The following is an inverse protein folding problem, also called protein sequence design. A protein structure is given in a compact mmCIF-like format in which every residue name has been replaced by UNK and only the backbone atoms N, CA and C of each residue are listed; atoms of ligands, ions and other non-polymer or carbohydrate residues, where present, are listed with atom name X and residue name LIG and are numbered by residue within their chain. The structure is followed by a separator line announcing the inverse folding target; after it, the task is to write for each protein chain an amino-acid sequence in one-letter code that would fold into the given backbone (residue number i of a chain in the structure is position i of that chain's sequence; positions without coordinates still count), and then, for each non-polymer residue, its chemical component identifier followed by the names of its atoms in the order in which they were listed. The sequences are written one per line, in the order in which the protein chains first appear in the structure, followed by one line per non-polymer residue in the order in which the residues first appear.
data_IF_542233500457
#
_entry.id   IF_542233500457
#
_cell.length_a   1.000
_cell.length_b   1.000
_cell.length_c   1.000
_cell.angle_alpha   90.00
_cell.angle_beta   90.00
_cell.angle_gamma   90.00
#
_symmetry.space_group_name_H-M   'P 1'
#
loop_
_entity.id
_entity.type
_entity.pdbx_description
1 polymer ?
#
# COMPACT_ATOMS: atom_id res chain seq x y z
N UNK A 1 50.60 -5.60 51.89
CA UNK A 1 49.32 -3.95 51.51
C UNK A 1 49.34 -4.53 50.43
N UNK A 2 48.16 -4.89 49.95
CA UNK A 2 47.39 -5.53 48.92
C UNK A 2 47.04 -4.16 47.86
N UNK A 3 47.51 -4.27 46.72
CA UNK A 3 46.86 -3.37 45.75
C UNK A 3 45.71 -3.68 44.82
N UNK A 4 44.62 -2.95 45.04
CA UNK A 4 43.24 -3.28 44.74
C UNK A 4 43.29 -2.79 42.75
N UNK A 5 43.23 -3.96 42.00
CA UNK A 5 42.98 -4.07 41.10
C UNK A 5 41.58 -3.17 40.55
N UNK A 6 41.68 -1.45 39.65
CA UNK A 6 40.58 -0.97 39.73
C UNK A 6 39.87 -1.35 38.53
N UNK A 7 39.00 -2.23 38.35
CA UNK A 7 37.94 -2.94 37.29
C UNK A 7 37.66 -1.56 36.54
N UNK A 8 37.80 -0.97 35.42
CA UNK A 8 37.25 0.12 34.38
C UNK A 8 36.55 -1.21 34.01
N UNK A 9 35.46 0.13 34.03
CA UNK A 9 34.29 -0.05 33.20
C UNK A 9 34.03 -0.57 31.41
N UNK A 10 33.48 -1.38 30.92
CA UNK A 10 33.37 -2.53 29.51
C UNK A 10 32.12 -2.05 29.19
N UNK A 11 32.08 -0.68 29.17
CA UNK A 11 31.36 -0.58 27.59
C UNK A 11 30.49 -1.28 26.78
N UNK A 12 29.37 -1.58 26.95
CA UNK A 12 28.56 -2.16 26.17
C UNK A 12 28.01 -1.66 24.82
N UNK A 13 28.90 -2.13 24.24
CA UNK A 13 29.02 -1.86 22.99
C UNK A 13 27.87 -1.88 22.29
N UNK A 14 27.08 -1.20 21.39
CA UNK A 14 25.83 -1.93 20.63
C UNK A 14 26.39 -2.21 19.42
N UNK A 15 26.40 -3.12 19.47
CA UNK A 15 26.58 -4.18 18.07
C UNK A 15 25.93 -3.54 16.86
N UNK A 16 26.50 -3.39 15.65
CA UNK A 16 26.55 -2.73 14.49
C UNK A 16 25.24 -3.97 13.90
N UNK A 17 24.03 -3.58 13.43
CA UNK A 17 23.10 -4.47 13.57
C UNK A 17 23.24 -4.88 11.78
N UNK A 18 23.36 -6.00 12.03
CA UNK A 18 23.63 -6.95 10.38
C UNK A 18 22.85 -7.23 10.04
N UNK A 19 22.88 -6.61 8.48
CA UNK A 19 21.53 -6.18 7.91
C UNK A 19 21.10 -7.99 7.21
N UNK A 20 19.97 -8.21 8.02
CA UNK A 20 19.35 -9.53 7.89
C UNK A 20 18.41 -9.50 6.39
N UNK A 21 18.12 -10.99 5.54
CA UNK A 21 17.51 -10.87 4.36
C UNK A 21 16.12 -11.05 5.11
N UNK A 22 15.01 -10.48 5.36
CA UNK A 22 13.53 -10.75 5.32
C UNK A 22 13.09 -11.60 4.94
N UNK A 23 12.19 -12.41 5.88
CA UNK A 23 11.12 -13.89 5.89
C UNK A 23 10.45 -13.55 4.51
N UNK A 24 9.98 -14.86 3.80
CA UNK A 24 9.35 -14.88 2.91
C UNK A 24 8.12 -14.37 3.08
N UNK A 25 7.41 -14.38 4.65
CA UNK A 25 6.02 -14.12 5.24
C UNK A 25 6.33 -12.66 5.36
N UNK A 26 7.10 -11.52 5.77
CA UNK A 26 7.16 -10.66 5.69
C UNK A 26 7.42 -10.09 4.23
N UNK A 27 8.75 -10.91 3.68
CA UNK A 27 7.97 -9.98 2.25
C UNK A 27 7.03 -9.90 1.60
N UNK A 28 6.28 -11.24 1.75
CA UNK A 28 5.03 -11.45 0.93
C UNK A 28 3.79 -9.65 1.55
N UNK A 29 4.29 -9.90 3.17
CA UNK A 29 3.37 -8.83 3.97
C UNK A 29 3.54 -7.15 3.29
N UNK A 30 5.07 -7.44 2.68
CA UNK A 30 5.87 -5.85 2.61
C UNK A 30 4.93 -5.61 1.18
N UNK A 31 4.94 -6.95 0.14
CA UNK A 31 4.23 -6.69 -1.22
C UNK A 31 2.86 -6.80 -1.44
N UNK A 32 2.50 -7.74 -0.56
CA UNK A 32 0.78 -7.70 -0.56
C UNK A 32 -0.12 -6.17 0.47
N UNK A 33 0.88 -5.67 1.44
CA UNK A 33 0.69 -4.89 1.83
C UNK A 33 0.29 -3.14 0.91
N UNK A 34 -0.35 -3.18 0.89
CA UNK A 34 -0.98 -1.68 0.52
C UNK A 34 -0.40 -0.91 -0.33
N UNK A 35 -0.96 -0.94 -1.56
CA UNK A 35 -1.04 0.28 -2.71
C UNK A 35 -2.06 1.15 -2.04
N UNK A 36 -1.57 2.24 -1.01
CA UNK A 36 -2.33 3.53 -0.34
C UNK A 36 -2.76 3.88 -1.67
N UNK A 37 -3.83 3.59 -2.68
CA UNK A 37 -4.15 4.04 -3.50
C UNK A 37 -5.02 5.40 -3.15
N UNK A 38 -4.36 6.23 -2.97
CA UNK A 38 -5.13 8.11 -2.57
C UNK A 38 -6.94 7.86 -3.05
N UNK A 39 -7.54 8.02 -2.46
CA UNK A 39 -9.34 8.27 -3.27
C UNK A 39 -9.19 9.07 -4.36
N UNK A 40 -8.87 10.48 -4.39
CA UNK A 40 -8.70 11.08 -5.24
C UNK A 40 -7.97 10.42 -6.52
N UNK A 41 -6.59 9.23 -6.03
CA UNK A 41 -6.48 8.91 -7.47
C UNK A 41 -7.34 7.76 -8.45
N UNK A 42 -7.71 6.88 -7.38
CA UNK A 42 -8.83 5.91 -7.30
C UNK A 42 -9.77 6.67 -8.06
N UNK A 43 -10.65 7.56 -7.76
CA UNK A 43 -11.41 8.44 -8.39
C UNK A 43 -11.66 8.91 -10.09
N UNK A 44 -9.98 9.59 -9.74
CA UNK A 44 -9.93 9.99 -11.34
C UNK A 44 -9.56 9.09 -12.02
N UNK A 45 -9.06 8.14 -11.85
CA UNK A 45 -8.56 6.71 -12.94
C UNK A 45 -10.35 5.52 -13.31
N UNK A 46 -10.99 5.58 -12.64
CA UNK A 46 -12.32 5.31 -12.53
C UNK A 46 -13.04 5.82 -13.69
N UNK A 47 -12.75 7.67 -13.30
CA UNK A 47 -13.54 8.63 -13.73
C UNK A 47 -13.01 8.58 -15.77
N UNK A 48 -11.26 8.57 -16.03
CA UNK A 48 -10.43 8.36 -17.04
C UNK A 48 -11.11 6.77 -17.56
N UNK A 49 -11.21 6.14 -17.23
CA UNK A 49 -11.69 4.94 -17.64
C UNK A 49 -13.12 4.77 -18.21
N UNK A 50 -14.29 5.44 -17.64
CA UNK A 50 -15.32 5.73 -18.13
C UNK A 50 -15.16 6.79 -19.02
N UNK A 51 -14.66 7.85 -19.40
CA UNK A 51 -14.74 8.56 -20.79
C UNK A 51 -13.83 8.23 -21.75
N UNK A 52 -12.94 7.38 -21.53
CA UNK A 52 -12.54 6.26 -22.46
C UNK A 52 -13.42 5.43 -23.44
N UNK A 53 -14.59 5.18 -22.09
CA UNK A 53 -15.72 4.08 -22.86
C UNK A 53 -16.58 5.13 -23.10
N UNK A 54 -16.49 6.20 -23.52
CA UNK A 54 -17.02 6.93 -24.22
C UNK A 54 -18.44 7.25 -23.36
N UNK A 55 -18.78 7.55 -22.25
CA UNK A 55 -19.49 8.03 -21.41
C UNK A 55 -20.10 9.76 -21.53
N UNK A 56 -21.45 9.70 -21.27
CA UNK A 56 -21.61 10.98 -21.35
C UNK A 56 -22.56 11.44 -19.92
N UNK A 57 -22.35 10.66 -19.13
CA UNK A 57 -22.96 10.56 -17.95
C UNK A 57 -22.30 9.75 -17.09
N UNK A 58 -21.33 10.42 -15.75
CA UNK A 58 -21.12 9.58 -15.21
C UNK A 58 -21.21 10.33 -13.46
N UNK A 59 -21.99 9.54 -12.81
CA UNK A 59 -22.18 10.01 -11.69
C UNK A 59 -21.25 9.49 -10.40
N UNK A 60 -20.68 10.07 -9.67
CA UNK A 60 -19.85 9.60 -8.45
C UNK A 60 -20.45 9.90 -6.90
N UNK A 61 -20.68 8.63 -6.38
CA UNK A 61 -21.37 8.62 -4.97
C UNK A 61 -20.16 8.57 -3.55
N UNK A 62 -20.22 9.08 -2.44
CA UNK A 62 -19.23 9.10 -1.76
C UNK A 62 -20.42 8.59 -0.51
N UNK A 63 -19.89 7.63 0.16
CA UNK A 63 -20.15 7.55 1.65
C UNK A 63 -19.17 7.92 2.70
N UNK A 64 -19.65 8.39 3.62
CA UNK A 64 -19.28 9.44 4.84
C UNK A 64 -17.47 9.84 3.65
N UNK A 65 -17.39 10.68 2.89
CA UNK A 65 -16.53 11.33 2.35
C UNK A 65 -15.35 10.65 1.79
N UNK A 66 -16.07 9.14 1.94
CA UNK A 66 -15.02 7.82 0.73
C UNK A 66 -13.98 7.67 1.87
N UNK A 67 -14.44 7.75 3.47
CA UNK A 67 -13.77 6.77 4.45
C UNK A 67 -14.42 5.29 4.21
N UNK A 68 -15.96 5.51 4.00
CA UNK A 68 -16.64 3.99 3.96
C UNK A 68 -16.53 3.17 2.55
N UNK A 69 -16.95 4.05 1.41
CA UNK A 69 -16.91 3.85 0.43
C UNK A 69 -16.85 5.26 -0.49
N UNK A 70 -17.04 4.83 -2.03
CA UNK A 70 -16.87 5.41 -3.11
C UNK A 70 -17.79 4.31 -4.41
N UNK A 71 -18.37 5.14 -5.29
CA UNK A 71 -18.66 4.49 -6.43
C UNK A 71 -18.90 5.31 -6.94
N UNK A 72 -18.69 4.98 -9.10
CA UNK A 72 -18.38 4.88 -9.98
C UNK A 72 -19.43 4.04 -10.84
N UNK A 73 -20.20 5.33 -10.96
CA UNK A 73 -21.42 4.86 -12.47
C UNK A 73 -21.47 5.47 -13.80
N UNK A 74 -21.24 4.84 -14.72
CA UNK A 74 -21.02 5.37 -16.10
C UNK A 74 -22.41 5.09 -16.88
N UNK A 75 -22.50 5.66 -17.91
CA UNK A 75 -23.39 5.23 -19.08
C UNK A 75 -22.86 4.81 -20.26
N UNK A 76 -20.88 4.48 -20.58
CA UNK A 76 -20.27 3.90 -21.18
C UNK A 76 -20.35 2.31 -22.06
N UNK A 77 -19.40 2.23 -23.18
CA UNK A 77 -19.69 1.16 -23.58
C UNK A 77 -19.64 -0.13 -22.76
N UNK A 78 -18.45 0.15 -21.78
CA UNK A 78 -18.52 -0.82 -20.42
C UNK A 78 -17.14 -1.34 -20.95
N UNK A 79 -16.12 -2.05 -20.39
CA UNK A 79 -15.02 -2.90 -20.96
C UNK A 79 -15.59 -3.97 -20.96
N UNK A 80 -14.84 -4.58 -21.93
CA UNK A 80 -15.05 -6.18 -22.53
C UNK A 80 -14.38 -7.06 -21.20
N UNK A 81 -14.50 -8.18 -21.20
CA UNK A 81 -14.37 -9.20 -19.93
C UNK A 81 -12.99 -9.38 -19.81
N UNK A 82 -12.06 -8.69 -20.75
CA UNK A 82 -10.93 -9.53 -21.32
C UNK A 82 -9.69 -8.74 -20.41
N UNK A 83 -9.94 -7.59 -19.53
CA UNK A 83 -8.95 -7.36 -18.35
C UNK A 83 -9.52 -7.86 -16.64
N UNK A 84 -10.59 -8.60 -16.95
CA UNK A 84 -10.48 -9.06 -15.76
C UNK A 84 -9.94 -10.68 -15.01
N UNK A 85 -8.66 -10.76 -15.62
CA UNK A 85 -7.58 -11.91 -15.16
C UNK A 85 -7.48 -11.35 -13.44
N UNK A 86 -8.43 -12.31 -12.84
CA UNK A 86 -7.71 -12.29 -11.29
C UNK A 86 -6.54 -13.37 -11.27
N UNK A 87 -5.44 -12.71 -11.51
CA UNK A 87 -4.20 -13.49 -10.83
C UNK A 87 -4.85 -14.69 -9.47
N UNK A 88 -3.89 -15.52 -9.41
CA UNK A 88 -4.40 -16.56 -8.40
C UNK A 88 -3.88 -16.02 -7.58
#
# INVERSE_FOLDING_TARGET
MTATAITAAADNESHPSTIKALDGGSIHRITSGQVVVDLQTAVKELVENSLDAGATIIEVRFKDYGLASFEVVDNGVGSLPKTMTRSP
#
